data_IF_234021982734
#
_entry.id   IF_234021982734
#
_cell.length_a   1.000
_cell.length_b   1.000
_cell.length_c   1.000
_cell.angle_alpha   90.00
_cell.angle_beta   90.00
_cell.angle_gamma   90.00
#
_symmetry.space_group_name_H-M   'P 1'
#
loop_
_entity.id
_entity.type
_entity.pdbx_description
1 polymer ?
#
# COMPACT_ATOMS: atom_id res chain seq x y z
N UNK A 1 6.04 13.81 -7.80
CA UNK A 1 6.09 13.26 -6.49
C UNK A 1 7.34 12.29 -6.50
N UNK A 2 7.61 12.56 -5.23
CA UNK A 2 8.93 11.15 -5.41
C UNK A 2 8.08 10.09 -4.54
N UNK A 3 8.03 8.75 -5.06
CA UNK A 3 7.48 7.78 -4.49
C UNK A 3 9.31 6.88 -3.89
N UNK A 4 8.75 5.96 -3.17
CA UNK A 4 10.32 5.11 -2.51
C UNK A 4 11.07 5.90 -1.98
N UNK A 5 12.74 5.67 -1.72
CA UNK A 5 13.52 5.87 -0.93
C UNK A 5 14.00 7.38 -1.20
N UNK A 6 12.85 8.60 -1.61
CA UNK A 6 13.71 9.79 -1.43
C UNK A 6 14.70 10.03 -0.80
N UNK A 7 15.49 11.65 -1.24
CA UNK A 7 17.00 11.60 -0.79
C UNK A 7 15.98 12.50 0.65
N UNK A 8 15.17 12.45 1.05
CA UNK A 8 14.96 13.05 2.32
C UNK A 8 14.31 11.93 2.99
N UNK A 9 13.42 11.03 2.52
CA UNK A 9 13.48 9.82 3.17
C UNK A 9 14.49 9.34 3.70
N UNK A 10 15.63 8.71 2.66
CA UNK A 10 16.89 8.07 2.81
C UNK A 10 17.55 8.51 4.02
N UNK A 11 17.93 9.75 4.12
CA UNK A 11 18.42 11.00 4.71
C UNK A 11 17.89 10.41 6.18
N UNK A 12 16.45 10.66 6.26
CA UNK A 12 16.07 10.38 7.86
C UNK A 12 16.21 9.31 8.76
N UNK A 13 15.94 8.14 7.40
CA UNK A 13 16.22 6.56 7.53
C UNK A 13 17.66 5.98 8.40
N UNK A 14 18.63 7.05 7.91
CA UNK A 14 20.10 6.34 7.75
C UNK A 14 20.54 7.29 8.91
N UNK A 15 19.83 8.12 9.40
CA UNK A 15 19.58 8.88 10.80
C UNK A 15 19.31 8.29 11.97
N UNK A 16 17.92 7.55 11.71
CA UNK A 16 16.97 6.63 12.57
C UNK A 16 18.20 5.80 13.30
N UNK A 17 17.33 4.65 14.66
CA UNK A 17 18.11 3.56 14.85
C UNK A 17 16.92 2.22 14.80
N UNK A 18 16.10 2.54 13.91
CA UNK A 18 15.73 1.81 12.75
C UNK A 18 16.45 0.43 12.24
N UNK A 19 16.21 -0.47 12.55
CA UNK A 19 16.92 -1.82 12.21
C UNK A 19 16.62 -2.53 10.85
N UNK A 20 15.25 -2.60 10.66
CA UNK A 20 14.67 -3.14 9.61
C UNK A 20 13.32 -2.43 9.21
N UNK A 21 13.68 -2.18 7.58
CA UNK A 21 12.73 -1.37 6.73
C UNK A 21 11.80 -2.88 6.36
N UNK A 22 10.10 -2.38 6.40
CA UNK A 22 9.61 -3.12 4.94
C UNK A 22 8.57 -1.44 4.32
N UNK A 23 9.04 -2.09 3.48
CA UNK A 23 8.34 -0.71 2.37
C UNK A 23 7.58 -1.47 1.16
N UNK A 24 5.94 -1.18 1.42
CA UNK A 24 4.95 -1.48 0.73
C UNK A 24 4.92 -0.62 -0.28
N UNK A 25 4.43 -0.81 -1.65
CA UNK A 25 3.94 -0.10 -2.94
C UNK A 25 4.76 0.59 -3.59
N UNK A 26 6.78 0.71 -2.97
CA UNK A 26 7.10 1.30 -4.15
C UNK A 26 8.46 0.88 -3.73
N UNK A 27 9.75 1.00 -4.42
CA UNK A 27 10.87 0.93 -4.43
C UNK A 27 11.55 -0.41 -4.76
N UNK A 28 11.15 -0.84 -6.41
CA UNK A 28 11.37 -1.70 -6.70
C UNK A 28 12.39 -1.38 -7.56
N UNK A 29 12.58 -0.20 -8.33
CA UNK A 29 13.73 0.55 -8.90
C UNK A 29 15.18 1.33 -7.81
N UNK A 30 14.85 1.60 -6.67
CA UNK A 30 15.51 2.36 -5.60
C UNK A 30 17.07 0.87 -5.41
N UNK A 31 17.18 0.40 -5.84
CA UNK A 31 18.69 -0.44 -6.15
C UNK A 31 19.88 -0.14 -5.34
N UNK A 32 20.12 1.23 -5.66
CA UNK A 32 21.10 2.30 -4.89
C UNK A 32 20.63 2.44 -3.82
N UNK A 33 19.91 3.08 -3.74
CA UNK A 33 19.50 3.60 -2.07
C UNK A 33 19.08 2.26 -1.32
N UNK A 34 18.35 1.35 -1.70
CA UNK A 34 18.80 -0.05 -1.25
C UNK A 34 20.03 -0.95 -0.57
N UNK A 35 21.18 -0.40 -1.27
CA UNK A 35 22.61 -0.90 -0.75
C UNK A 35 22.86 -0.16 -0.21
N UNK A 36 22.37 0.96 -0.25
CA UNK A 36 23.41 2.52 0.51
C UNK A 36 22.89 2.04 2.18
N UNK A 37 21.33 1.53 2.29
CA UNK A 37 20.93 1.17 3.99
C UNK A 37 21.56 -0.54 4.02
N UNK A 38 21.56 -1.04 3.51
CA UNK A 38 22.30 -2.37 3.72
C UNK A 38 23.82 -2.22 4.32
N UNK A 39 24.44 -1.20 3.52
CA UNK A 39 25.90 -1.08 3.81
C UNK A 39 25.96 -0.69 5.09
N UNK A 40 24.80 0.30 5.72
CA UNK A 40 25.00 0.76 6.78
C UNK A 40 24.50 -0.20 8.08
N UNK A 41 23.96 -1.76 7.77
CA UNK A 41 23.73 -2.65 8.65
C UNK A 41 22.00 -2.48 8.74
N UNK A 42 21.36 -2.17 8.10
CA UNK A 42 19.76 -2.18 7.94
C UNK A 42 19.73 -3.11 7.52
N UNK A 43 18.16 -3.91 7.22
CA UNK A 43 17.84 -4.86 6.49
C UNK A 43 16.15 -4.15 6.02
N UNK A 44 15.73 -4.73 4.38
CA UNK A 44 15.23 -4.42 3.79
C UNK A 44 14.56 -5.08 3.35
N UNK A 45 13.17 -5.35 3.47
CA UNK A 45 12.24 -6.18 2.95
C UNK A 45 11.01 -4.83 1.88
N UNK A 46 11.37 -5.34 0.55
CA UNK A 46 10.26 -4.18 -0.30
C UNK A 46 9.35 -5.27 -0.63
N UNK A 47 7.92 -4.75 -0.79
CA UNK A 47 6.54 -5.21 -1.28
C UNK A 47 5.87 -4.95 -2.26
N UNK A 48 6.27 -4.88 -3.45
CA UNK A 48 6.13 -3.52 -4.55
C UNK A 48 5.15 -4.49 -5.95
N UNK A 49 4.83 -3.76 -6.93
CA UNK A 49 3.87 -4.20 -7.98
C UNK A 49 4.11 -3.46 -9.11
N UNK A 50 5.24 -2.56 -8.68
CA UNK A 50 5.75 -1.51 -9.90
C UNK A 50 6.50 -2.29 -11.19
N UNK A 51 6.59 -1.86 -12.54
CA UNK A 51 7.01 -2.69 -13.03
C UNK A 51 8.58 -2.01 -13.37
N UNK A 52 9.80 -3.12 -13.19
CA UNK A 52 11.29 -2.86 -13.41
C UNK A 52 11.71 -2.54 -14.19
N UNK A 53 12.79 -1.15 -13.85
CA UNK A 53 13.51 -0.62 -15.15
C UNK A 53 14.53 -1.77 -15.87
N UNK A 54 15.13 -2.41 -15.08
CA UNK A 54 16.11 -3.46 -15.57
C UNK A 54 14.90 -4.75 -15.78
N UNK A 55 15.88 -5.82 -17.08
CA UNK A 55 15.18 -6.96 -17.62
C UNK A 55 15.88 -8.04 -16.64
N UNK A 56 16.77 -7.94 -15.81
CA UNK A 56 17.28 -8.38 -14.61
C UNK A 56 16.97 -8.09 -13.55
N UNK A 57 16.23 -7.43 -12.57
CA UNK A 57 16.81 -6.92 -11.34
C UNK A 57 16.88 -7.62 -10.42
N UNK A 58 17.83 -7.28 -9.57
CA UNK A 58 18.48 -7.71 -8.10
C UNK A 58 17.47 -7.88 -7.38
N UNK A 59 16.84 -9.13 -6.54
CA UNK A 59 15.71 -8.94 -5.72
C UNK A 59 16.04 -9.79 -4.93
N UNK A 60 17.45 -10.45 -4.40
CA UNK A 60 18.13 -10.70 -3.44
C UNK A 60 19.72 -10.29 -3.22
N UNK A 61 19.48 -9.45 -1.88
CA UNK A 61 21.03 -9.56 -1.39
C UNK A 61 21.18 -9.92 0.04
N UNK A 62 22.72 -10.09 -0.15
CA UNK A 62 23.47 -10.93 0.66
C UNK A 62 24.84 -10.11 1.29
N UNK A 63 24.60 -10.30 2.43
CA UNK A 63 25.93 -9.90 3.10
C UNK A 63 27.02 -10.17 2.60
N UNK A 64 28.46 -10.16 3.14
CA UNK A 64 29.62 -10.67 3.12
C UNK A 64 29.92 -12.67 3.53
N UNK A 65 29.01 -12.58 4.57
CA UNK A 65 28.83 -14.08 5.44
C UNK A 65 27.58 -14.49 4.39
N UNK A 66 27.56 -14.37 3.53
CA UNK A 66 25.58 -14.93 3.10
C UNK A 66 24.94 -15.20 3.41
N UNK A 67 24.51 -14.30 4.54
CA UNK A 67 23.36 -13.78 5.17
C UNK A 67 22.11 -12.85 4.86
N UNK A 68 20.98 -13.24 4.50
CA UNK A 68 19.96 -12.35 3.33
C UNK A 68 19.71 -11.40 4.74
N UNK A 69 20.18 -10.13 4.08
CA UNK A 69 20.02 -8.56 4.44
C UNK A 69 18.77 -7.54 3.88
N UNK A 70 18.50 -8.10 2.29
CA UNK A 70 17.73 -7.57 1.17
C UNK A 70 17.04 -8.85 0.60
N UNK A 71 15.26 -8.06 0.09
CA UNK A 71 14.46 -8.69 -0.75
C UNK A 71 13.70 -7.58 -1.58
N UNK A 72 13.46 -8.23 -2.61
CA UNK A 72 12.31 -7.57 -3.42
C UNK A 72 11.44 -8.10 -3.64
N UNK A 73 10.38 -7.95 -3.48
CA UNK A 73 9.45 -9.28 -3.66
C UNK A 73 8.21 -8.48 -4.73
N UNK A 74 8.20 -8.52 -5.89
CA UNK A 74 7.66 -8.06 -6.52
C UNK A 74 6.96 -8.82 -7.77
N UNK A 75 5.35 -8.82 -7.93
CA UNK A 75 4.62 -9.84 -8.68
C UNK A 75 4.63 -9.60 -10.44
N UNK A 76 5.71 -8.22 -10.63
CA UNK A 76 6.17 -8.30 -12.12
C UNK A 76 7.43 -9.46 -12.45
N UNK A 77 8.18 -9.76 -11.55
CA UNK A 77 9.58 -10.43 -11.39
C UNK A 77 9.17 -11.74 -11.53
N UNK A 78 8.06 -12.73 -11.87
CA UNK A 78 7.89 -14.22 -11.46
C UNK A 78 6.83 -14.32 -13.27
N UNK A 79 7.55 -15.15 -13.10
CA UNK A 79 6.57 -16.01 -13.98
C UNK A 79 5.28 -16.66 -14.06
N UNK A 80 4.27 -16.26 -13.24
CA UNK A 80 3.35 -16.14 -12.52
C UNK A 80 2.68 -14.83 -12.24
N UNK A 81 3.39 -13.78 -13.35
CA UNK A 81 2.52 -12.57 -12.91
C UNK A 81 1.45 -12.62 -12.82
N UNK A 82 1.03 -11.72 -11.97
CA UNK A 82 -0.43 -11.62 -11.67
C UNK A 82 -0.56 -9.53 -11.40
N UNK A 83 -1.87 -9.35 -11.77
CA UNK A 83 -1.82 -7.92 -11.94
C UNK A 83 -2.11 -7.53 -10.25
N UNK A 84 -1.41 -7.69 -9.08
CA UNK A 84 -2.06 -7.57 -8.21
C UNK A 84 -1.49 -6.27 -7.55
N UNK A 85 -2.09 -5.44 -6.70
CA UNK A 85 -1.88 -4.06 -6.87
C UNK A 85 -0.72 -4.24 -5.91
N UNK A 86 -0.16 -3.53 -4.83
CA UNK A 86 1.12 -3.41 -3.67
C UNK A 86 0.64 -4.19 -2.58
N UNK A 87 -0.83 -3.68 -2.16
CA UNK A 87 -1.57 -4.18 -1.20
C UNK A 87 -1.78 -5.46 -1.28
N UNK A 88 -2.09 -5.88 -2.67
CA UNK A 88 -2.16 -7.38 -2.95
C UNK A 88 -1.23 -8.28 -2.54
N UNK A 89 -0.10 -7.45 -3.50
CA UNK A 89 1.44 -8.46 -3.31
C UNK A 89 1.74 -8.61 -1.74
N UNK A 90 1.44 -7.72 -0.95
CA UNK A 90 1.32 -7.36 0.50
C UNK A 90 0.90 -8.86 1.33
N UNK A 91 -0.42 -9.00 0.70
CA UNK A 91 -1.62 -9.99 1.29
C UNK A 91 -0.93 -11.37 1.05
N UNK A 92 -0.60 -11.32 -0.34
CA UNK A 92 -0.29 -12.72 -0.40
C UNK A 92 1.16 -13.25 0.13
N UNK A 93 2.00 -12.53 0.17
CA UNK A 93 3.14 -12.13 1.19
C UNK A 93 2.82 -12.60 2.49
N UNK A 94 2.01 -12.20 2.98
CA UNK A 94 1.42 -12.36 4.94
C UNK A 94 0.89 -13.71 4.93
N UNK A 95 -0.10 -13.66 3.82
CA UNK A 95 -0.53 -15.45 3.61
C UNK A 95 0.37 -16.50 3.66
N UNK A 96 1.68 -16.56 3.23
CA UNK A 96 2.43 -17.34 2.84
C UNK A 96 3.41 -17.09 4.20
N UNK A 97 3.37 -16.06 5.10
CA UNK A 97 4.37 -15.98 5.93
C UNK A 97 3.44 -16.36 7.35
N UNK A 98 2.26 -16.88 7.38
CA UNK A 98 1.72 -16.77 8.85
C UNK A 98 0.37 -18.44 8.27
N UNK A 99 0.02 -19.36 9.34
CA UNK A 99 -0.68 -19.77 8.92
C UNK A 99 -2.17 -19.47 9.38
N UNK A 100 -2.20 -18.13 9.48
CA UNK A 100 -3.62 -17.57 10.02
C UNK A 100 -4.47 -17.38 8.58
N UNK A 101 -5.76 -17.14 8.96
CA UNK A 101 -6.28 -17.05 7.82
C UNK A 101 -6.81 -15.22 8.11
N UNK A 102 -6.20 -14.84 6.70
CA UNK A 102 -6.01 -13.01 6.37
C UNK A 102 -7.41 -12.29 6.22
N UNK A 103 -8.27 -13.38 5.92
CA UNK A 103 -9.36 -13.13 5.11
C UNK A 103 -10.13 -12.06 5.75
N UNK A 104 -10.14 -11.51 7.06
CA UNK A 104 -10.57 -9.94 7.71
C UNK A 104 -9.73 -9.19 6.88
N UNK A 105 -9.27 -9.10 6.15
CA UNK A 105 -8.13 -8.22 5.86
C UNK A 105 -8.61 -7.85 3.92
N UNK A 106 -9.48 -9.16 3.25
CA UNK A 106 -9.77 -8.68 2.16
C UNK A 106 -10.36 -7.50 1.52
N UNK A 107 -10.91 -6.70 2.33
CA UNK A 107 -11.27 -5.66 1.83
C UNK A 107 -10.78 -3.92 2.01
N UNK A 108 -9.51 -4.46 2.79
CA UNK A 108 -8.11 -3.74 1.91
C UNK A 108 -7.71 -3.93 0.85
N UNK A 109 -7.83 -4.81 0.66
CA UNK A 109 -7.09 -5.73 -0.30
C UNK A 109 -8.01 -5.66 -1.86
N UNK A 110 -9.33 -5.81 -1.46
CA UNK A 110 -9.78 -5.55 -2.98
C UNK A 110 -10.00 -3.94 -3.26
N UNK A 111 -10.23 -3.33 -2.16
CA UNK A 111 -10.68 -1.44 -2.30
C UNK A 111 -8.75 -1.02 -3.10
N UNK A 112 -7.88 -1.58 -2.66
CA UNK A 112 -6.36 -1.34 -2.86
C UNK A 112 -6.47 -1.67 -4.63
N UNK A 113 -6.77 -2.96 -4.74
CA UNK A 113 -6.85 -3.19 -6.25
C UNK A 113 -7.87 -2.67 -7.02
N UNK A 114 -8.74 -2.37 -6.62
CA UNK A 114 -9.99 -1.20 -7.22
C UNK A 114 -9.16 0.20 -7.29
N UNK A 115 -8.71 1.18 -6.54
CA UNK A 115 -8.14 2.16 -6.02
C UNK A 115 -6.89 2.30 -6.93
N UNK A 116 -6.14 1.34 -7.32
CA UNK A 116 -4.78 1.40 -8.31
C UNK A 116 -5.11 0.74 -9.61
N UNK A 117 -6.70 0.71 -9.99
CA UNK A 117 -7.16 0.14 -11.42
C UNK A 117 -6.61 -1.08 -12.01
N UNK A 118 -6.68 -2.32 -11.41
CA UNK A 118 -6.06 -3.19 -11.25
C UNK A 118 -6.92 -4.10 -12.49
N UNK A 119 -6.44 -5.02 -13.14
CA UNK A 119 -7.45 -5.61 -14.20
C UNK A 119 -8.12 -6.91 -13.52
N UNK A 120 -9.41 -6.52 -13.92
CA UNK A 120 -10.16 -7.19 -13.06
C UNK A 120 -10.58 -8.65 -14.46
N UNK A 121 -9.72 -8.60 -15.49
CA UNK A 121 -9.82 -9.82 -16.19
C UNK A 121 -9.14 -10.75 -15.77
N UNK A 122 -7.60 -10.67 -14.68
CA UNK A 122 -7.10 -11.46 -13.89
C UNK A 122 -7.95 -12.37 -13.25
N UNK A 123 -8.21 -13.38 -13.18
CA UNK A 123 -8.81 -14.36 -12.31
C UNK A 123 -8.78 -14.33 -11.04
N UNK A 124 -7.54 -14.09 -10.51
CA UNK A 124 -6.67 -13.77 -8.98
C UNK A 124 -7.37 -12.43 -8.27
N UNK A 125 -7.11 -11.52 -8.96
CA UNK A 125 -7.42 -9.94 -8.83
C UNK A 125 -8.76 -9.77 -8.39
N UNK A 126 -9.83 -10.37 -9.57
CA UNK A 126 -11.17 -10.60 -9.31
C UNK A 126 -11.86 -11.56 -8.52
N UNK A 127 -10.98 -12.26 -8.15
CA UNK A 127 -11.48 -13.39 -7.06
C UNK A 127 -11.55 -12.57 -5.52
N UNK A 128 -9.64 -12.06 -5.45
CA UNK A 128 -9.80 -11.18 -4.00
C UNK A 128 -10.50 -9.74 -3.96
N UNK A 129 -11.08 -9.36 -5.06
CA UNK A 129 -11.96 -8.06 -5.18
C UNK A 129 -13.16 -8.42 -5.23
N UNK A 130 -13.66 -9.53 -5.20
CA UNK A 130 -15.50 -10.36 -5.24
C UNK A 130 -15.11 -10.77 -3.48
N UNK A 131 -14.73 -11.28 -3.22
CA UNK A 131 -14.17 -12.16 -1.68
C UNK A 131 -14.17 -10.27 -0.90
N UNK A 132 -13.35 -9.75 -1.05
CA UNK A 132 -13.44 -8.54 -0.13
C UNK A 132 -14.62 -7.83 0.05
N UNK A 133 -15.05 -7.56 -1.31
CA UNK A 133 -16.18 -6.77 -1.75
C UNK A 133 -17.66 -7.15 -0.92
N UNK A 134 -17.59 -8.43 -0.35
CA UNK A 134 -19.00 -9.47 0.34
C UNK A 134 -18.60 -9.33 1.61
N UNK A 135 -17.74 -8.72 2.50
CA UNK A 135 -17.27 -8.67 4.11
C UNK A 135 -16.40 -7.66 3.91
N UNK A 136 -16.92 -6.74 4.08
CA UNK A 136 -16.73 -5.45 4.48
C UNK A 136 -15.98 -5.29 6.22
N UNK A 137 -15.28 -5.71 6.64
CA UNK A 137 -15.01 -5.56 8.06
C UNK A 137 -14.12 -4.04 9.10
N UNK A 138 -13.57 -3.58 7.96
CA UNK A 138 -12.56 -2.02 8.27
C UNK A 138 -14.59 -0.91 8.47
N UNK A 139 -14.20 -0.58 10.03
CA UNK A 139 -15.25 0.45 10.53
C UNK A 139 -14.97 1.64 9.37
N UNK A 140 -13.82 2.14 9.24
CA UNK A 140 -13.91 3.33 8.28
C UNK A 140 -14.54 2.77 6.49
N UNK A 141 -14.50 1.90 6.56
CA UNK A 141 -15.04 1.28 5.09
C UNK A 141 -16.62 1.95 5.42
N UNK A 142 -17.29 1.37 6.64
CA UNK A 142 -18.52 0.83 6.67
C UNK A 142 -19.23 2.11 6.73
N UNK A 143 -18.06 3.07 7.55
CA UNK A 143 -18.83 4.71 7.68
C UNK A 143 -18.90 4.92 6.10
N UNK A 144 -18.04 5.10 5.53
CA UNK A 144 -17.52 5.97 4.30
C UNK A 144 -18.96 5.65 3.55
N UNK A 145 -19.19 4.34 3.45
CA UNK A 145 -20.47 3.86 2.75
C UNK A 145 -21.85 3.24 3.10
N UNK A 146 -21.92 4.03 4.22
CA UNK A 146 -23.16 4.42 4.74
C UNK A 146 -24.66 4.31 4.22
N UNK A 147 -24.47 5.30 3.26
CA UNK A 147 -25.29 5.26 2.21
C UNK A 147 -25.40 4.18 1.19
N UNK A 148 -24.60 3.66 0.83
CA UNK A 148 -25.06 2.25 -0.07
C UNK A 148 -25.03 0.89 1.11
N UNK A 149 -26.16 -0.01 0.18
CA UNK A 149 -25.93 -1.40 0.20
C UNK A 149 -24.86 -2.38 0.00
N UNK A 150 -24.40 -2.91 1.83
CA UNK A 150 -23.28 -3.24 1.11
C UNK A 150 -23.17 -4.64 0.66
N UNK A 151 -24.23 -5.44 0.26
CA UNK A 151 -24.60 -6.46 -0.49
C UNK A 151 -24.42 -6.28 -2.13
N UNK A 152 -24.78 -4.71 -2.26
CA UNK A 152 -24.27 -4.70 -3.76
C UNK A 152 -23.28 -4.05 -4.24
N UNK A 153 -22.32 -4.08 -3.68
CA UNK A 153 -20.86 -3.29 -3.61
C UNK A 153 -20.80 -3.54 -4.84
N UNK A 154 -20.34 -2.79 -5.94
CA UNK A 154 -19.31 -3.19 -6.78
C UNK A 154 -18.22 -2.21 -6.97
N UNK A 155 -17.18 -2.97 -7.65
CA UNK A 155 -15.77 -1.97 -7.83
C UNK A 155 -16.01 -0.43 -8.14
N UNK A 156 -16.88 -0.16 -9.29
CA UNK A 156 -17.46 1.04 -9.86
C UNK A 156 -17.81 1.96 -8.44
N UNK A 157 -18.70 1.34 -7.76
CA UNK A 157 -19.31 2.22 -6.39
C UNK A 157 -17.93 2.53 -5.91
N UNK A 158 -17.16 1.67 -5.56
CA UNK A 158 -15.81 2.11 -4.71
C UNK A 158 -14.98 3.25 -4.92
N UNK A 159 -14.76 2.53 -6.69
CA UNK A 159 -13.77 3.34 -7.38
C UNK A 159 -14.17 4.88 -7.19
N UNK A 160 -15.41 5.62 -7.64
CA UNK A 160 -15.74 6.54 -7.15
C UNK A 160 -16.32 7.16 -6.31
N UNK A 161 -16.34 6.72 -5.43
CA UNK A 161 -17.08 7.33 -3.65
C UNK A 161 -15.47 6.80 -2.86
N UNK A 162 -14.94 5.80 -2.45
CA UNK A 162 -14.27 5.43 -1.39
C UNK A 162 -12.49 5.38 -2.32
N UNK A 163 -12.39 4.93 -2.78
CA UNK A 163 -10.63 5.09 -3.84
C UNK A 163 -11.03 6.42 -3.92
N UNK A 164 -11.79 7.38 -4.37
CA UNK A 164 -11.47 9.25 -4.51
C UNK A 164 -11.21 10.12 -3.07
N UNK A 165 -12.03 9.16 -2.32
CA UNK A 165 -12.14 9.84 -0.83
C UNK A 165 -10.10 9.67 -0.34
N UNK A 166 -10.21 8.55 -0.49
CA UNK A 166 -8.75 8.05 -0.11
C UNK A 166 -7.87 8.88 -0.70
N UNK A 167 -7.80 8.83 -1.91
CA UNK A 167 -6.38 9.20 -2.85
C UNK A 167 -6.33 11.23 -2.69
N UNK A 168 -8.19 11.79 -2.48
CA UNK A 168 -8.15 13.03 -2.27
C UNK A 168 -7.60 13.54 -1.67
N UNK A 169 -7.65 12.57 -0.05
CA UNK A 169 -7.17 13.03 1.34
C UNK A 169 -5.44 12.78 0.93
N UNK A 170 -5.11 11.91 0.53
CA UNK A 170 -3.75 11.35 0.28
C UNK A 170 -2.57 12.63 -0.70
N UNK A 171 -3.56 12.79 -1.80
CA UNK A 171 -2.87 13.83 -2.84
C UNK A 171 -3.16 15.34 -2.49
N UNK A 172 -3.99 15.66 -1.66
CA UNK A 172 -4.21 17.19 -0.90
C UNK A 172 -4.53 17.48 0.24
N UNK A 173 -5.05 16.43 1.09
CA UNK A 173 -4.74 16.71 2.56
C UNK A 173 -3.56 17.32 2.78
N UNK A 174 -3.66 17.94 4.38
CA UNK A 174 -2.66 18.25 5.16
C UNK A 174 -2.43 16.76 6.14
N UNK A 175 -0.63 17.23 6.47
CA UNK A 175 -0.43 16.22 7.15
C UNK A 175 -1.08 15.17 8.53
N UNK A 176 -1.92 16.01 8.93
CA UNK A 176 -2.60 15.66 10.04
C UNK A 176 -3.89 14.88 9.36
N UNK A 177 -4.35 15.28 7.92
CA UNK A 177 -5.52 14.72 7.42
C UNK A 177 -5.14 13.38 7.18
N UNK A 178 -4.08 13.16 6.14
CA UNK A 178 -3.46 11.93 6.13
C UNK A 178 -3.29 11.11 7.29
N UNK A 179 -2.69 11.23 7.93
CA UNK A 179 -2.13 10.93 9.51
C UNK A 179 -3.70 9.98 10.09
N UNK A 180 -4.67 10.77 10.35
CA UNK A 180 -6.19 10.83 10.73
C UNK A 180 -6.78 9.51 9.86
N UNK A 181 -6.71 9.80 8.83
CA UNK A 181 -7.28 8.63 7.47
C UNK A 181 -6.31 7.42 7.84
N UNK A 182 -4.70 7.26 7.76
CA UNK A 182 -4.11 6.30 7.99
C UNK A 182 -4.61 5.81 9.57
N UNK A 183 -4.87 6.39 10.42
CA UNK A 183 -5.95 5.62 11.70
C UNK A 183 -6.91 5.43 11.63
N UNK A 184 -7.58 5.68 10.88
CA UNK A 184 -9.16 5.09 10.33
C UNK A 184 -9.08 3.58 9.82
N UNK A 185 -7.90 3.98 9.00
CA UNK A 185 -7.58 2.58 8.06
C UNK A 185 -7.38 1.81 8.82
N UNK A 186 -6.28 1.58 10.35
CA UNK A 186 -5.93 0.27 11.17
C UNK A 186 -7.03 0.44 11.91
N UNK A 187 -7.80 0.98 12.38
CA UNK A 187 -9.17 0.45 12.94
C UNK A 187 -9.08 1.65 14.68
N UNK A 188 -8.07 2.62 14.51
CA UNK A 188 -7.93 2.94 15.68
C UNK A 188 -9.26 4.62 15.97
N UNK A 189 -10.17 4.43 16.56
CA UNK A 189 -11.01 5.46 16.95
C UNK A 189 -10.50 6.39 17.35
N UNK A 190 -10.20 7.61 17.09
CA UNK A 190 -10.19 9.21 17.31
C UNK A 190 -11.24 10.48 17.35
N UNK A 191 -11.72 10.63 18.23
CA UNK A 191 -12.67 11.98 18.12
C UNK A 191 -12.11 12.91 17.70
N UNK A 192 -12.53 13.25 16.26
CA UNK A 192 -11.07 14.26 15.82
C UNK A 192 -12.75 15.88 15.81
N UNK A 193 -12.28 17.06 16.05
CA UNK A 193 -12.69 18.04 15.74
C UNK A 193 -12.77 18.38 14.60
N UNK A 194 -13.63 18.23 13.50
CA UNK A 194 -13.70 19.11 12.21
C UNK A 194 -14.25 20.21 12.36
N UNK A 195 -12.96 21.27 11.92
CA UNK A 195 -12.64 22.39 11.27
C UNK A 195 -12.80 22.45 10.06
N UNK A 196 -13.79 23.23 9.19
CA UNK A 196 -13.84 23.60 7.67
C UNK A 196 -12.71 23.98 7.61
N UNK A 197 -12.20 24.08 6.46
CA UNK A 197 -11.45 24.57 5.37
C UNK A 197 -12.23 25.90 5.42
N UNK A 198 -11.00 27.12 5.28
CA UNK A 198 -12.05 28.76 5.05
C UNK A 198 -11.53 28.78 3.94
N UNK A 199 -12.99 28.42 3.00
CA UNK A 199 -12.41 29.27 1.53
C UNK A 199 -11.79 30.53 1.61
N UNK A 200 -10.71 30.08 0.80
CA UNK A 200 -9.88 31.42 0.35
C UNK A 200 -11.17 32.29 -0.87
N UNK A 201 -11.61 33.02 -0.22
CA UNK A 201 -12.34 34.02 -1.21
C UNK A 201 -11.79 34.41 -2.03
N UNK A 202 -11.35 34.08 -3.61
CA UNK A 202 -11.14 34.78 -4.85
C UNK A 202 -10.82 36.18 -4.10
N UNK A 203 -10.42 37.01 -3.97
CA UNK A 203 -10.16 38.60 -4.18
C UNK A 203 -11.05 38.78 -5.97
N UNK A 204 -11.89 39.32 -6.12
CA UNK A 204 -12.60 39.99 -6.83
C UNK A 204 -11.23 41.42 -7.26
#
# INVERSE_FOLDING_TARGET
KLHGLDPRVLKEIKKSNIEFLIIPDASTNDFKEIKELLLIGKRVLVLDHHQPNDDEPRTIFKDTNGKLVGVIVNNQLDEYSNNLSGVGVTYKFLVGMTENELEHYLDLVAIGNIADVMDLKDKEVRYLVHKGLRNINNTFFKEALVDFDLDDLTPEIISFNLANIINGTIRFGEKDECKNLFRALIGEEETVIYKPRKSKKNPE
#
